data_IF_852452374429
#
_entry.id   IF_852452374429
#
_cell.length_a   1.000
_cell.length_b   1.000
_cell.length_c   1.000
_cell.angle_alpha   90.00
_cell.angle_beta   90.00
_cell.angle_gamma   90.00
#
_symmetry.space_group_name_H-M   'P 1'
#
loop_
_entity.id
_entity.type
_entity.pdbx_description
1 polymer ?
#
# COMPACT_ATOMS: atom_id res chain seq x y z
N UNK A 1 15.05 10.60 -9.60
CA UNK A 1 15.47 10.70 -7.89
C UNK A 1 14.62 8.91 -7.84
N UNK A 2 15.54 8.61 -7.43
CA UNK A 2 15.65 7.20 -6.75
C UNK A 2 15.16 6.89 -5.24
N UNK A 3 13.68 6.48 -4.75
CA UNK A 3 13.67 6.51 -3.43
C UNK A 3 14.39 5.66 -2.41
N UNK A 4 14.81 6.33 -1.21
CA UNK A 4 15.66 4.99 -0.06
C UNK A 4 14.52 3.74 -0.44
N UNK A 5 15.29 2.41 -0.13
CA UNK A 5 14.95 0.89 0.27
C UNK A 5 15.21 1.12 1.86
N UNK A 6 16.11 1.76 2.07
CA UNK A 6 16.29 1.90 3.55
C UNK A 6 15.46 2.41 4.04
N UNK A 7 14.89 1.38 5.38
CA UNK A 7 14.17 2.74 6.38
C UNK A 7 14.63 3.84 7.21
N UNK A 8 14.09 5.11 6.74
CA UNK A 8 14.28 6.51 7.30
C UNK A 8 13.42 6.79 8.32
N UNK A 9 14.25 7.28 9.50
CA UNK A 9 13.60 7.74 10.88
C UNK A 9 12.96 8.95 9.99
N UNK A 10 11.30 8.84 10.95
CA UNK A 10 10.53 10.26 10.79
C UNK A 10 9.65 10.52 11.87
N UNK A 11 9.28 11.42 12.02
CA UNK A 11 8.63 11.48 13.36
C UNK A 11 7.43 11.18 13.42
N UNK A 12 7.04 10.53 14.30
CA UNK A 12 6.08 9.97 14.71
C UNK A 12 4.54 10.71 14.29
N UNK A 13 3.54 10.09 13.77
CA UNK A 13 2.27 11.49 13.43
C UNK A 13 1.37 10.86 13.62
N UNK A 14 0.03 11.26 14.53
CA UNK A 14 -1.05 10.42 14.29
C UNK A 14 -2.25 12.01 14.25
N UNK A 15 -2.95 11.75 13.41
CA UNK A 15 -4.22 12.60 12.85
C UNK A 15 -5.23 11.86 12.89
N UNK A 16 -6.08 12.33 12.24
CA UNK A 16 -7.77 11.49 11.99
C UNK A 16 -7.31 10.94 10.78
N UNK A 17 -6.49 11.42 9.99
CA UNK A 17 -6.57 10.86 8.27
C UNK A 17 -5.32 10.00 8.18
N UNK A 18 -4.33 10.14 8.88
CA UNK A 18 -2.90 9.91 8.77
C UNK A 18 -2.18 9.25 9.63
N UNK A 19 -1.51 8.00 10.08
CA UNK A 19 -0.79 7.46 11.39
C UNK A 19 0.49 6.69 10.73
N UNK A 20 1.76 7.52 11.36
CA UNK A 20 3.06 7.24 10.67
C UNK A 20 4.03 6.63 12.20
N UNK A 21 4.07 5.45 12.77
CA UNK A 21 4.47 4.58 13.74
C UNK A 21 6.15 4.13 13.22
N UNK A 22 6.57 3.72 12.11
CA UNK A 22 7.24 3.26 12.02
C UNK A 22 8.62 4.45 11.41
N UNK A 23 9.94 4.27 11.07
CA UNK A 23 10.61 4.57 9.82
C UNK A 23 9.90 3.82 8.18
N UNK A 24 9.85 4.62 7.59
CA UNK A 24 9.43 4.92 5.99
C UNK A 24 10.65 4.81 5.36
N UNK A 25 10.67 3.19 4.39
CA UNK A 25 9.33 2.32 4.69
C UNK A 25 9.49 1.66 5.60
N UNK A 26 8.39 0.85 5.78
CA UNK A 26 8.43 0.25 7.29
C UNK A 26 9.59 -0.96 7.12
N UNK A 27 10.09 -1.73 8.43
CA UNK A 27 11.02 -2.51 8.34
C UNK A 27 10.69 -3.83 7.87
N UNK A 28 11.52 -4.66 6.67
CA UNK A 28 10.97 -5.66 5.93
C UNK A 28 10.29 -5.40 4.78
N UNK A 29 10.11 -4.44 4.49
CA UNK A 29 9.83 -4.00 3.03
C UNK A 29 11.40 -4.10 1.95
N UNK A 30 12.45 -3.62 2.74
CA UNK A 30 13.14 -3.68 1.89
C UNK A 30 13.78 -5.52 0.73
N UNK A 31 13.64 -6.10 1.94
CA UNK A 31 13.64 -7.79 1.77
C UNK A 31 12.45 -8.17 0.91
N UNK A 32 11.43 -7.53 0.70
CA UNK A 32 10.23 -7.75 -0.64
C UNK A 32 10.90 -7.27 -1.49
N UNK A 33 11.02 -5.89 -1.46
CA UNK A 33 11.47 -5.55 -3.04
C UNK A 33 12.78 -6.17 -3.62
N UNK A 34 13.57 -6.39 -2.31
CA UNK A 34 14.89 -7.21 -3.29
C UNK A 34 14.92 -8.75 -3.67
N UNK A 35 13.77 -9.09 -2.90
CA UNK A 35 12.96 -10.59 -4.42
C UNK A 35 12.33 -10.55 -4.86
N UNK A 36 11.37 -9.24 -5.23
CA UNK A 36 10.93 -8.91 -6.22
C UNK A 36 11.91 -8.08 -7.62
N UNK A 37 12.98 -7.57 -7.24
CA UNK A 37 14.23 -7.33 -8.48
C UNK A 37 14.89 -8.82 -8.71
N UNK A 38 14.34 -9.49 -8.72
CA UNK A 38 15.22 -11.26 -9.29
C UNK A 38 14.04 -11.53 -10.44
N UNK A 39 12.85 -11.47 -9.76
CA UNK A 39 11.88 -12.32 -10.72
C UNK A 39 10.75 -11.37 -11.64
N UNK A 40 10.90 -9.49 -11.55
CA UNK A 40 10.35 -8.96 -12.40
C UNK A 40 11.33 -8.24 -13.43
N UNK A 41 10.65 -7.61 -14.05
CA UNK A 41 10.88 -6.89 -15.14
C UNK A 41 11.49 -5.45 -14.59
N UNK A 42 12.65 -4.98 -15.18
CA UNK A 42 13.70 -3.83 -14.44
C UNK A 42 12.31 -2.86 -14.72
N UNK A 43 11.15 -2.92 -15.51
CA UNK A 43 10.20 -1.90 -16.31
C UNK A 43 9.19 -1.56 -15.10
N UNK A 44 9.43 -2.44 -14.13
CA UNK A 44 8.19 -2.85 -12.53
C UNK A 44 8.79 -2.05 -11.56
N UNK A 45 10.41 -1.86 -11.89
CA UNK A 45 11.10 -1.24 -10.62
C UNK A 45 10.83 0.22 -10.40
N UNK A 46 11.54 1.48 -9.30
CA UNK A 46 11.64 2.43 -9.45
C UNK A 46 10.44 3.02 -8.55
N UNK A 47 9.35 2.70 -8.06
CA UNK A 47 8.64 3.09 -7.49
C UNK A 47 8.63 3.52 -6.17
N UNK A 48 7.73 4.06 -5.38
CA UNK A 48 7.71 4.55 -3.61
C UNK A 48 8.05 2.79 -3.41
N UNK A 49 8.97 3.12 -2.67
CA UNK A 49 9.20 1.90 -1.71
C UNK A 49 8.04 1.01 -0.92
N UNK A 50 6.98 1.11 -0.89
CA UNK A 50 5.87 1.20 0.06
C UNK A 50 5.26 -0.25 -0.62
N UNK A 51 5.48 -1.32 0.57
CA UNK A 51 4.21 -2.78 0.17
C UNK A 51 3.17 -2.68 0.82
N UNK A 52 1.94 -1.96 0.73
CA UNK A 52 0.81 -2.33 0.21
C UNK A 52 0.46 -3.72 1.69
N UNK A 53 -0.04 -3.53 2.76
CA UNK A 53 -1.08 -4.50 3.26
C UNK A 53 -2.27 -4.81 3.32
N UNK A 54 -3.15 -3.54 3.56
CA UNK A 54 -4.64 -3.69 3.64
C UNK A 54 -4.95 -2.05 2.69
N UNK A 55 -6.01 -1.83 2.32
CA UNK A 55 -6.49 -0.90 1.66
C UNK A 55 -8.18 -0.02 2.10
N UNK A 56 -8.38 0.40 2.28
CA UNK A 56 -9.68 0.93 3.29
C UNK A 56 -10.15 2.50 2.62
N UNK A 57 -10.97 2.69 1.70
CA UNK A 57 -11.76 3.70 1.45
C UNK A 57 -10.51 4.41 0.37
N UNK A 58 -9.94 5.40 1.06
CA UNK A 58 -8.87 6.38 0.75
C UNK A 58 -7.68 5.89 1.85
N UNK A 59 -7.78 5.05 2.48
CA UNK A 59 -6.60 5.13 3.35
C UNK A 59 -6.22 3.84 2.68
N UNK A 60 -4.65 3.73 2.42
CA UNK A 60 -3.44 2.62 2.86
C UNK A 60 -2.58 2.34 3.28
N UNK A 61 -2.59 0.87 4.11
CA UNK A 61 -1.51 0.71 5.16
C UNK A 61 -0.63 -0.18 4.47
N UNK A 62 0.48 -0.31 5.26
CA UNK A 62 1.40 -0.88 5.32
C UNK A 62 1.46 -2.41 6.30
N UNK A 63 2.38 -3.30 6.39
CA UNK A 63 2.66 -3.63 7.24
C UNK A 63 2.64 -3.36 8.74
N UNK A 64 4.07 -2.60 8.37
CA UNK A 64 4.14 -2.00 9.85
C UNK A 64 2.92 -1.37 10.76
N UNK A 65 1.59 -0.77 9.98
CA UNK A 65 0.90 -0.05 10.60
C UNK A 65 0.47 1.09 9.50
N UNK A 66 1.23 1.86 9.75
CA UNK A 66 1.40 3.23 9.01
C UNK A 66 0.05 3.06 7.86
N UNK A 67 -0.59 4.12 8.38
CA UNK A 67 -1.52 4.63 7.47
C UNK A 67 -1.11 6.09 6.21
N UNK A 68 -1.28 5.82 5.40
CA UNK A 68 -1.29 6.92 4.33
C UNK A 68 -2.59 7.06 3.88
N UNK A 69 -2.47 8.41 3.19
CA UNK A 69 -3.56 8.66 2.21
C UNK A 69 -3.27 8.76 1.27
N UNK A 70 -4.32 8.03 0.24
CA UNK A 70 -4.21 7.58 -1.14
C UNK A 70 -4.72 8.80 -2.22
N UNK A 71 -4.39 9.73 -2.59
CA UNK A 71 -4.74 10.60 -3.76
C UNK A 71 -4.43 10.20 -5.25
N UNK A 72 -4.58 9.01 -5.33
CA UNK A 72 -3.74 8.30 -6.84
C UNK A 72 -5.19 7.35 -7.28
N UNK A 73 -6.36 7.06 -6.33
CA UNK A 73 -6.90 5.90 -6.42
C UNK A 73 -6.64 4.88 -7.43
N UNK A 74 -4.96 4.32 -7.32
CA UNK A 74 -4.26 3.34 -8.08
C UNK A 74 -4.40 4.07 -9.89
N UNK A 75 -4.69 5.04 -9.92
CA UNK A 75 -4.25 5.56 -11.45
C UNK A 75 -6.22 5.76 -11.89
N UNK A 76 -7.17 6.08 -11.01
CA UNK A 76 -8.51 6.44 -11.00
C UNK A 76 -9.42 4.88 -11.15
N UNK A 77 -8.67 4.06 -10.54
CA UNK A 77 -9.41 2.87 -10.37
C UNK A 77 -10.19 2.63 -9.19
N UNK A 78 -9.83 2.94 -7.95
CA UNK A 78 -10.15 2.81 -6.67
C UNK A 78 -11.59 4.21 -6.33
N UNK A 79 -11.98 4.44 -7.47
CA UNK A 79 -12.74 5.76 -7.16
C UNK A 79 -14.18 6.06 -6.11
N UNK A 80 -14.67 4.92 -5.92
CA UNK A 80 -15.80 4.21 -5.33
C UNK A 80 -15.20 3.73 -3.88
N UNK A 81 -13.88 3.83 -3.50
CA UNK A 81 -13.19 3.71 -2.40
C UNK A 81 -12.79 2.40 -2.67
N UNK A 82 -11.17 2.13 -1.61
CA UNK A 82 -10.70 0.61 -1.47
C UNK A 82 -11.60 -0.21 -0.76
N UNK A 83 -12.04 -1.63 -0.85
CA UNK A 83 -12.53 -2.41 0.02
C UNK A 83 -14.04 -1.89 0.07
N UNK A 84 -14.64 -1.46 -0.93
CA UNK A 84 -15.75 -1.01 -0.93
C UNK A 84 -17.50 -1.92 -0.67
N UNK A 85 -17.74 -1.69 0.69
CA UNK A 85 -18.48 -3.04 0.71
C UNK A 85 -19.35 -3.54 0.08
N UNK A 86 -19.94 -2.72 -0.81
CA UNK A 86 -21.27 -3.06 -1.80
C UNK A 86 -20.46 -3.67 -3.24
N UNK A 87 -18.83 -3.45 -3.44
CA UNK A 87 -17.99 -4.28 -4.45
C UNK A 87 -17.91 -5.53 -3.88
N UNK A 88 -17.06 -5.45 -2.33
CA UNK A 88 -16.92 -6.57 -1.79
C UNK A 88 -17.99 -7.65 -1.43
N UNK A 89 -19.38 -7.01 -1.57
CA UNK A 89 -20.27 -8.49 -1.32
C UNK A 89 -20.67 -9.28 -2.69
N UNK A 90 -21.17 -8.21 -3.98
CA UNK A 90 -21.37 -8.68 -4.89
C UNK A 90 -20.03 -9.38 -5.79
N UNK A 91 -18.64 -9.27 -5.37
CA UNK A 91 -17.80 -9.85 -5.82
C UNK A 91 -18.00 -11.60 -5.23
N UNK A 92 -17.98 -11.19 -3.90
CA UNK A 92 -18.51 -12.33 -2.68
C UNK A 92 -19.37 -13.26 -3.41
N UNK A 93 -20.86 -12.77 -3.94
CA UNK A 93 -22.19 -13.37 -3.81
C UNK A 93 -21.78 -13.93 -5.73
N UNK A 94 -20.43 -13.51 -6.73
CA UNK A 94 -20.61 -13.88 -7.91
C UNK A 94 -19.43 -15.15 -7.44
N UNK A 95 -18.49 -15.69 -6.50
CA UNK A 95 -18.20 -16.61 -6.53
C UNK A 95 -18.78 -17.59 -6.25
N UNK A 96 -19.46 -17.55 -5.19
CA UNK A 96 -20.34 -18.35 -4.41
C UNK A 96 -21.31 -19.18 -6.18
N UNK A 97 -21.29 -18.75 -6.95
CA UNK A 97 -22.20 -19.21 -8.20
C UNK A 97 -21.28 -20.41 -8.73
N UNK A 98 -21.73 -21.44 -8.83
CA UNK A 98 -21.03 -22.51 -9.82
C UNK A 98 -21.28 -22.39 -11.48
#
# INVERSE_FOLDING_TARGET
>A
VTFSRDPQPVPCLVTENRCIRTDIPTPGTREILDRLDVVESRSMHGQLPLVWDRAEDFSVFDAGGNRFIDFTSTIFVANVGHSNPRVVAAVRDALDRP
#
